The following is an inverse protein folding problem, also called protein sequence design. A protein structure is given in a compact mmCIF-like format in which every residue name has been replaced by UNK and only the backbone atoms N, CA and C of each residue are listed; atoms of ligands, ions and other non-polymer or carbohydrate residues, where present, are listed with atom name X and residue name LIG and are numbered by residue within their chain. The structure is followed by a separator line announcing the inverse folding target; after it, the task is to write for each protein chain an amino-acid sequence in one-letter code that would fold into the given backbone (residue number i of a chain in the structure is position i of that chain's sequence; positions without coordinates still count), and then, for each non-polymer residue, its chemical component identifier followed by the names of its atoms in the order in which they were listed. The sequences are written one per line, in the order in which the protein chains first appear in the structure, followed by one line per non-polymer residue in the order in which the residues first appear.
data_IF_135941391231
#
_entry.id   IF_135941391231
#
_cell.length_a   1.000
_cell.length_b   1.000
_cell.length_c   1.000
_cell.angle_alpha   90.00
_cell.angle_beta   90.00
_cell.angle_gamma   90.00
#
_symmetry.space_group_name_H-M   'P 1'
#
loop_
_entity.id
_entity.type
_entity.pdbx_description
1 polymer ?
#
# COMPACT_ATOMS: atom_id res chain seq x y z
N UNK A 1 -19.65 17.36 3.38
CA UNK A 1 -18.36 17.80 3.52
C UNK A 1 -17.96 17.64 5.37
N UNK A 2 -16.93 17.36 6.11
CA UNK A 2 -16.62 16.96 7.39
C UNK A 2 -15.82 18.56 7.77
N UNK A 3 -16.13 18.87 8.45
CA UNK A 3 -15.53 20.28 9.37
C UNK A 3 -14.56 19.71 10.76
N UNK A 4 -13.57 19.48 10.85
CA UNK A 4 -12.64 19.17 12.45
C UNK A 4 -11.71 20.03 12.60
N UNK A 5 -11.49 19.53 13.96
CA UNK A 5 -9.88 20.06 14.51
C UNK A 5 -9.51 19.37 14.88
N UNK A 6 -8.05 18.83 15.34
CA UNK A 6 -7.11 17.72 15.72
C UNK A 6 -6.33 18.34 16.56
N UNK A 7 -6.05 17.54 18.42
CA UNK A 7 -5.07 17.74 18.50
C UNK A 7 -4.54 16.51 18.81
N UNK A 8 -2.90 16.65 19.31
CA UNK A 8 -2.10 15.26 20.08
C UNK A 8 -1.91 15.57 21.58
N UNK A 9 -2.19 14.76 22.11
CA UNK A 9 -2.02 14.86 23.50
C UNK A 9 -1.08 14.25 24.03
N UNK A 10 -0.09 15.03 24.41
CA UNK A 10 1.59 14.46 25.07
C UNK A 10 1.75 13.30 25.93
N UNK A 11 0.64 13.16 27.05
CA UNK A 11 0.07 12.42 28.27
C UNK A 11 -1.11 11.87 28.57
N UNK A 12 -0.87 10.90 29.42
CA UNK A 12 -1.84 9.71 29.44
C UNK A 12 -2.82 10.57 30.67
N UNK A 13 -2.37 11.12 31.71
CA UNK A 13 -3.03 11.60 32.92
C UNK A 13 -3.93 12.46 32.26
N UNK A 14 -3.29 13.84 31.27
CA UNK A 14 -4.12 14.36 30.98
C UNK A 14 -5.12 14.21 29.61
N UNK A 15 -4.94 13.12 29.34
CA UNK A 15 -6.19 12.58 28.24
C UNK A 15 -6.98 11.98 29.29
N UNK A 16 -6.83 11.62 30.04
CA UNK A 16 -7.99 11.12 31.20
C UNK A 16 -8.43 11.86 31.76
N UNK A 17 -8.26 12.97 32.23
CA UNK A 17 -8.16 14.40 32.82
C UNK A 17 -9.69 14.63 31.81
N UNK A 18 -9.29 15.42 30.65
CA UNK A 18 -10.25 15.71 29.55
C UNK A 18 -11.02 14.88 29.19
N UNK A 19 -11.05 13.71 29.21
CA UNK A 19 -12.08 12.50 29.09
C UNK A 19 -13.13 13.01 30.03
N UNK A 20 -13.12 13.53 31.53
CA UNK A 20 -14.06 13.95 32.21
C UNK A 20 -14.27 15.50 31.91
N UNK A 21 -14.27 16.04 30.89
CA UNK A 21 -14.75 17.61 31.02
C UNK A 21 -16.43 17.25 31.06
N UNK A 22 -16.31 18.55 31.36
CA UNK A 22 -18.26 18.61 31.77
C UNK A 22 -19.01 19.91 31.37
N UNK A 23 -17.89 20.89 30.98
CA UNK A 23 -17.89 22.30 30.19
C UNK A 23 -16.12 22.67 29.50
N UNK A 24 -17.07 23.50 28.23
CA UNK A 24 -16.02 24.42 27.56
C UNK A 24 -16.52 25.72 27.48
N UNK A 25 -16.18 26.31 28.48
CA UNK A 25 -16.48 27.96 28.77
C UNK A 25 -18.04 27.77 29.10
N UNK A 26 -19.35 27.96 28.66
CA UNK A 26 -20.55 28.00 28.83
C UNK A 26 -21.10 26.98 27.96
N UNK A 27 -20.18 26.14 27.42
CA UNK A 27 -20.59 24.94 26.82
C UNK A 27 -20.62 23.61 27.43
N UNK A 28 -21.89 22.91 27.69
CA UNK A 28 -21.78 21.20 28.24
C UNK A 28 -21.39 20.45 27.42
N UNK A 29 -20.74 19.44 28.17
CA UNK A 29 -19.99 18.22 27.47
C UNK A 29 -20.83 17.18 28.77
N UNK A 30 -21.35 16.51 27.54
CA UNK A 30 -22.18 14.93 28.09
C UNK A 30 -22.37 14.06 27.86
N UNK A 31 -23.11 12.95 27.78
CA UNK A 31 -23.43 11.64 26.74
C UNK A 31 -21.92 10.68 26.59
N UNK A 32 -21.14 10.62 27.35
CA UNK A 32 -19.98 9.65 27.18
C UNK A 32 -20.27 8.42 26.46
N UNK A 33 -19.71 8.25 25.26
CA UNK A 33 -20.13 7.09 24.88
C UNK A 33 -18.63 6.32 24.56
N UNK A 34 -18.15 4.66 25.02
CA UNK A 34 -16.69 4.11 24.89
C UNK A 34 -17.43 3.19 23.94
N UNK A 35 -16.23 3.27 22.52
CA UNK A 35 -16.37 2.94 21.57
C UNK A 35 -15.21 2.25 21.22
N UNK A 36 -14.83 0.48 20.94
CA UNK A 36 -14.12 -0.14 20.19
C UNK A 36 -13.65 -0.96 18.81
N UNK A 37 -12.84 -0.12 18.21
CA UNK A 37 -13.05 -0.99 16.64
C UNK A 37 -11.85 -1.08 15.97
N UNK A 38 -11.21 -1.48 14.85
CA UNK A 38 -10.19 -1.72 13.95
C UNK A 38 -10.90 -1.38 12.84
N UNK A 39 -9.62 -0.15 12.05
CA UNK A 39 -9.81 0.07 10.80
C UNK A 39 -9.00 -0.40 10.15
N UNK A 40 -9.10 -1.50 8.74
CA UNK A 40 -8.01 -1.57 7.75
C UNK A 40 -8.28 -0.55 6.59
N UNK A 41 -7.04 0.28 6.55
CA UNK A 41 -6.57 1.09 5.01
C UNK A 41 -6.13 -0.25 3.88
N UNK A 42 -6.51 0.11 2.61
CA UNK A 42 -6.95 -0.14 1.81
C UNK A 42 -6.66 0.94 0.27
N UNK A 43 -5.39 0.24 -0.10
CA UNK A 43 -5.34 0.86 -1.60
C UNK A 43 -4.91 -0.70 -2.75
N UNK A 44 -4.90 -0.26 -3.92
CA UNK A 44 -3.94 -1.03 -5.07
C UNK A 44 -2.75 -1.02 -4.66
N UNK A 45 -1.95 -2.30 -5.27
CA UNK A 45 -0.63 -2.57 -5.73
C UNK A 45 0.32 -0.91 -5.74
N UNK A 46 -0.34 -0.31 -6.96
CA UNK A 46 0.35 0.60 -6.95
C UNK A 46 -0.25 1.75 -6.60
N UNK A 47 -0.95 2.38 -5.49
CA UNK A 47 -1.26 3.09 -4.55
C UNK A 47 -2.54 3.77 -5.35
N UNK A 48 -3.29 3.44 -6.27
CA UNK A 48 -4.17 4.37 -6.90
C UNK A 48 -5.05 5.18 -5.97
N UNK A 49 -5.72 4.65 -5.30
CA UNK A 49 -6.47 5.29 -3.94
C UNK A 49 -5.95 6.74 -3.61
N UNK A 50 -4.41 6.47 -3.05
CA UNK A 50 -3.99 7.59 -2.63
C UNK A 50 -3.16 8.24 -3.54
N UNK A 51 -3.08 8.13 -4.65
CA UNK A 51 -2.30 8.57 -5.78
C UNK A 51 -3.77 9.65 -6.73
N UNK A 52 -5.16 9.71 -6.08
CA UNK A 52 -5.89 9.99 -6.78
C UNK A 52 -6.30 11.38 -5.42
N UNK A 53 -5.21 11.27 -3.98
CA UNK A 53 -5.35 12.08 -2.96
C UNK A 53 -6.39 11.63 -2.18
N UNK A 54 -6.85 10.52 -1.91
CA UNK A 54 -7.72 9.71 -1.04
C UNK A 54 -7.49 8.67 -0.07
N UNK A 55 -8.19 8.96 1.07
CA UNK A 55 -7.46 7.27 1.58
C UNK A 55 -8.98 6.63 1.85
N UNK A 56 -8.77 5.48 1.75
CA UNK A 56 -9.96 4.19 2.07
C UNK A 56 -9.52 3.21 2.83
N UNK A 57 -10.93 3.17 4.09
CA UNK A 57 -11.14 2.41 5.15
C UNK A 57 -11.89 1.36 4.76
N UNK A 58 -11.57 0.50 5.56
CA UNK A 58 -12.60 -0.63 5.82
C UNK A 58 -12.96 -1.21 7.44
N UNK A 59 -13.87 -0.42 8.44
CA UNK A 59 -14.22 -0.63 9.62
C UNK A 59 -15.37 -1.90 9.59
N UNK A 60 -14.73 -3.24 10.60
CA UNK A 60 -15.51 -4.20 11.01
C UNK A 60 -16.14 -4.04 12.01
N UNK A 61 -17.43 -3.88 12.50
CA UNK A 61 -18.44 -3.76 13.17
C UNK A 61 -18.93 -4.86 13.77
N UNK A 62 -19.84 -5.80 14.98
CA UNK A 62 -20.03 -7.00 15.18
C UNK A 62 -21.47 -7.41 13.87
N UNK A 63 -22.04 -6.10 13.37
CA UNK A 63 -23.71 -6.43 12.83
C UNK A 63 -23.68 -5.51 11.25
N UNK A 64 -22.45 -5.42 11.20
CA UNK A 64 -21.94 -4.10 9.84
C UNK A 64 -20.77 -3.75 9.45
N UNK A 65 -20.22 -3.64 8.03
CA UNK A 65 -19.08 -2.85 7.74
C UNK A 65 -19.41 -1.84 7.24
N UNK A 66 -18.39 -1.05 7.92
CA UNK A 66 -18.25 0.45 6.79
C UNK A 66 -17.34 0.95 6.37
N UNK A 67 -17.75 1.55 5.04
CA UNK A 67 -16.32 1.85 4.21
C UNK A 67 -16.55 3.11 3.83
N UNK A 68 -15.04 3.85 4.02
CA UNK A 68 -14.91 5.13 3.89
C UNK A 68 -13.88 5.97 3.37
N UNK A 69 -14.71 6.24 2.32
CA UNK A 69 -13.09 7.28 1.15
C UNK A 69 -13.44 8.54 1.86
N UNK A 70 -12.18 9.33 1.90
CA UNK A 70 -11.88 10.33 2.74
C UNK A 70 -10.61 11.02 2.21
N UNK A 71 -10.96 12.66 1.63
CA UNK A 71 -9.62 13.20 0.75
C UNK A 71 -9.11 13.53 1.93
N UNK A 72 -7.59 13.28 1.58
CA UNK A 72 -6.01 13.59 1.96
C UNK A 72 -5.38 14.74 2.55
N UNK A 73 -6.14 15.94 1.27
CA UNK A 73 -5.71 17.38 2.12
C UNK A 73 -6.74 18.23 2.45
N UNK A 74 -6.29 18.52 3.86
CA UNK A 74 -6.80 19.49 4.90
C UNK A 74 -6.21 20.75 3.84
N UNK A 75 -6.78 22.45 4.14
CA UNK A 75 -6.21 23.04 4.81
C UNK A 75 -4.98 23.15 5.55
N UNK A 76 -3.81 23.85 5.64
CA UNK A 76 -2.97 23.92 6.41
C UNK A 76 -3.74 25.17 7.44
N UNK A 77 -4.99 24.76 8.13
CA UNK A 77 -5.67 25.71 9.14
C UNK A 77 -5.75 24.45 10.36
N UNK A 78 -5.93 25.56 11.71
CA UNK A 78 -6.62 24.28 12.90
C UNK A 78 -7.46 23.66 12.14
N UNK A 79 -8.43 24.07 11.47
CA UNK A 79 -9.84 23.12 11.00
C UNK A 79 -9.49 23.37 9.68
N UNK A 80 -10.07 21.73 9.15
CA UNK A 80 -9.67 21.07 8.45
C UNK A 80 -11.15 20.74 7.78
N UNK A 81 -11.38 21.29 6.36
CA UNK A 81 -12.36 20.75 5.89
C UNK A 81 -12.36 19.59 4.49
N UNK A 82 -12.73 18.02 4.79
CA UNK A 82 -12.41 17.26 3.95
C UNK A 82 -13.86 16.96 3.34
N UNK A 83 -13.70 16.48 2.02
CA UNK A 83 -14.82 15.49 1.45
C UNK A 83 -14.42 13.90 2.33
N UNK A 84 -16.08 13.46 2.48
CA UNK A 84 -16.05 12.27 3.10
C UNK A 84 -17.05 11.40 2.32
N UNK A 85 -16.79 10.24 2.35
CA UNK A 85 -18.21 9.21 2.03
C UNK A 85 -18.60 8.16 2.07
N UNK A 86 -19.62 7.60 3.40
CA UNK A 86 -19.52 6.22 3.43
C UNK A 86 -20.52 5.53 3.01
N UNK A 87 -20.37 4.24 2.90
CA UNK A 87 -20.80 3.42 2.69
C UNK A 87 -20.87 2.06 4.13
N UNK A 88 -22.28 1.14 4.47
CA UNK A 88 -22.44 0.08 5.18
C UNK A 88 -23.03 -0.62 4.14
N UNK A 89 -22.25 -1.67 4.74
CA UNK A 89 -23.15 -2.95 3.94
C UNK A 89 -23.01 -4.14 5.61
N UNK A 90 -23.69 -5.19 5.19
CA UNK A 90 -24.15 -6.59 6.23
C UNK A 90 -22.75 -7.20 6.25
N UNK A 91 -22.45 -7.64 5.39
CA UNK A 91 -21.07 -8.18 5.26
C UNK A 91 -19.59 -7.83 4.11
N UNK A 92 -18.89 -8.09 4.10
CA UNK A 92 -17.55 -7.58 3.77
C UNK A 92 -17.81 -8.13 1.83
N UNK A 93 -17.78 -7.85 0.92
CA UNK A 93 -17.58 -8.19 0.04
C UNK A 93 -16.98 -7.55 -0.99
N UNK A 94 -16.21 -7.77 -2.09
CA UNK A 94 -15.13 -7.16 -2.97
C UNK A 94 -15.85 -6.09 -3.54
N UNK A 95 -15.24 -4.66 -4.07
CA UNK A 95 -16.03 -3.33 -4.61
C UNK A 95 -17.01 -4.01 -5.83
N UNK A 96 -16.48 -4.81 -6.69
CA UNK A 96 -17.65 -5.29 -7.56
C UNK A 96 -18.94 -6.14 -7.60
N UNK A 97 -18.46 -6.11 -6.47
CA UNK A 97 -20.30 -6.91 -6.13
C UNK A 97 -20.67 -6.50 -4.97
N UNK A 98 -20.29 -4.94 -4.76
CA UNK A 98 -21.54 -3.81 -4.13
C UNK A 98 -22.67 -3.52 -4.66
N UNK A 99 -23.47 -3.47 -4.01
CA UNK A 99 -25.09 -2.71 -4.64
C UNK A 99 -24.48 -1.07 -5.20
N UNK A 100 -25.18 -1.04 -6.00
CA UNK A 100 -24.94 0.39 -6.99
C UNK A 100 -24.71 1.36 -6.14
N UNK A 101 -23.60 2.26 -5.65
CA UNK A 101 -23.88 3.14 -4.63
C UNK A 101 -22.89 4.22 -5.18
N UNK A 102 -22.97 5.51 -4.92
CA UNK A 102 -21.77 6.50 -5.50
C UNK A 102 -20.38 6.06 -4.50
N UNK A 103 -19.95 5.84 -3.75
CA UNK A 103 -19.34 4.96 -3.16
C UNK A 103 -18.22 3.99 -4.01
N UNK A 104 -19.35 2.96 -4.47
CA UNK A 104 -18.54 1.75 -5.29
C UNK A 104 -18.61 2.32 -6.70
N UNK A 105 -19.28 3.58 -6.95
CA UNK A 105 -18.60 4.21 -8.19
C UNK A 105 -17.30 4.93 -8.68
N UNK A 106 -17.18 5.45 -7.30
CA UNK A 106 -15.64 6.40 -7.26
C UNK A 106 -14.80 5.40 -6.71
N UNK A 107 -14.77 4.31 -5.94
CA UNK A 107 -13.60 3.47 -6.04
C UNK A 107 -13.46 2.64 -6.99
N UNK A 108 -14.24 2.41 -7.64
CA UNK A 108 -14.38 1.65 -9.01
C UNK A 108 -13.14 2.29 -10.48
N UNK A 109 -13.63 3.72 -10.17
CA UNK A 109 -13.34 4.95 -10.80
C UNK A 109 -12.02 5.05 -10.73
N UNK A 110 -11.35 5.01 -9.73
CA UNK A 110 -9.95 4.86 -9.23
C UNK A 110 -9.24 3.71 -9.57
N UNK A 111 -9.64 2.39 -9.12
CA UNK A 111 -8.59 1.14 -8.70
C UNK A 111 -8.89 0.42 -10.34
N UNK A 112 -9.77 0.77 -11.06
CA UNK A 112 -9.98 0.35 -12.56
C UNK A 112 -10.05 -1.25 -12.07
N UNK A 113 -9.22 -1.82 -13.03
CA UNK A 113 -8.85 -3.62 -12.79
C UNK A 113 -8.35 -4.31 -11.73
N UNK A 114 -7.98 -3.40 -10.84
CA UNK A 114 -6.92 -3.41 -10.13
C UNK A 114 -8.14 -4.08 -8.28
N UNK A 115 -7.08 -4.57 -8.11
CA UNK A 115 -7.89 -5.45 -6.47
C UNK A 115 -7.47 -4.41 -5.47
N UNK A 116 -7.83 -4.59 -4.15
CA UNK A 116 -7.89 -3.91 -2.51
C UNK A 116 -7.04 -4.28 -2.19
N UNK A 117 -6.00 -3.88 -1.62
CA UNK A 117 -5.02 -4.97 -0.51
C UNK A 117 -4.97 -4.26 0.94
N UNK A 118 -4.64 -4.82 2.15
CA UNK A 118 -4.35 -3.90 3.77
C UNK A 118 -2.87 -3.21 3.13
N UNK A 119 -2.82 -1.99 3.78
CA UNK A 119 -1.42 -1.29 3.79
C UNK A 119 -1.45 -1.56 6.03
N UNK A 120 -2.46 -1.24 6.30
CA UNK A 120 -1.61 -1.41 7.69
C UNK A 120 -3.18 -1.12 8.29
N UNK A 121 -3.51 -1.27 9.62
CA UNK A 121 -4.27 -1.49 10.49
C UNK A 121 -4.23 -0.54 11.54
N UNK A 122 -5.62 -0.01 12.21
CA UNK A 122 -5.84 0.86 13.17
C UNK A 122 -6.54 0.83 14.39
N UNK A 123 -6.43 0.10 15.65
CA UNK A 123 -7.11 -0.02 16.07
C UNK A 123 -7.51 1.32 17.40
N UNK A 124 -8.76 1.20 17.34
CA UNK A 124 -9.21 2.32 18.57
C UNK A 124 -9.78 2.10 19.99
N UNK A 125 -8.84 2.51 20.92
CA UNK A 125 -10.19 2.27 21.81
C UNK A 125 -10.54 4.47 22.15
N UNK A 126 -12.00 4.70 21.65
CA UNK A 126 -12.65 5.89 21.47
C UNK A 126 -13.31 6.02 22.41
N UNK A 127 -13.97 7.43 23.70
CA UNK A 127 -14.64 7.94 24.31
C UNK A 127 -15.09 9.42 23.42
N UNK A 128 -16.16 8.80 22.56
CA UNK A 128 -16.83 10.06 21.79
C UNK A 128 -17.91 11.19 23.47
N UNK A 129 -17.66 12.37 23.10
CA UNK A 129 -18.69 13.33 24.10
C UNK A 129 -19.19 14.33 23.09
N UNK A 130 -20.60 14.32 23.55
CA UNK A 130 -21.26 15.59 23.16
C UNK A 130 -21.63 16.84 23.55
N UNK A 131 -21.10 18.09 22.77
CA UNK A 131 -21.27 19.20 23.12
C UNK A 131 -22.56 20.20 23.05
N UNK A 132 -22.80 20.59 23.74
CA UNK A 132 -24.31 21.72 23.95
C UNK A 132 -24.05 23.25 23.87
N UNK A 133 -24.85 23.99 23.04
CA UNK A 133 -24.95 25.21 23.23
C UNK A 133 -26.67 25.28 23.65
N UNK A 134 -27.18 25.38 25.44
CA UNK A 134 -28.18 24.74 25.92
C UNK A 134 -28.85 23.66 25.40
N UNK A 135 -29.74 23.58 24.38
CA UNK A 135 -30.29 22.35 24.30
C UNK A 135 -29.55 21.95 22.61
N UNK A 136 -29.06 22.35 22.10
CA UNK A 136 -28.52 22.16 20.35
C UNK A 136 -27.25 21.74 20.61
N UNK A 137 -27.27 20.63 19.65
CA UNK A 137 -26.15 19.71 19.66
C UNK A 137 -25.19 20.25 18.54
N UNK A 138 -24.09 21.01 18.68
CA UNK A 138 -23.39 22.00 18.22
C UNK A 138 -21.59 20.81 17.43
N UNK A 139 -20.83 20.05 18.28
CA UNK A 139 -20.00 19.44 17.92
C UNK A 139 -19.79 18.10 18.41
N UNK A 140 -18.84 17.08 18.56
CA UNK A 140 -18.65 16.01 18.97
C UNK A 140 -16.44 16.22 19.17
N UNK A 141 -16.65 15.42 20.74
CA UNK A 141 -15.43 15.37 20.69
C UNK A 141 -14.98 13.91 20.75
N UNK A 142 -13.78 13.26 20.06
CA UNK A 142 -13.47 11.80 20.12
C UNK A 142 -11.95 12.17 20.95
N UNK A 143 -12.09 11.00 22.14
CA UNK A 143 -10.92 10.94 22.35
C UNK A 143 -10.28 9.60 21.55
N UNK A 144 -9.13 9.76 21.06
CA UNK A 144 -8.55 8.30 20.96
C UNK A 144 -7.37 7.82 21.44
N UNK A 145 -7.18 6.54 22.05
CA UNK A 145 -6.26 6.16 22.21
C UNK A 145 -6.12 4.95 21.19
N UNK A 146 -4.90 5.64 19.89
CA UNK A 146 -4.72 4.92 18.60
C UNK A 146 -3.42 4.38 18.80
N UNK A 147 -3.88 2.79 17.90
CA UNK A 147 -2.63 2.08 18.04
C UNK A 147 -2.65 1.74 16.37
N UNK A 148 -1.96 2.35 15.89
CA UNK A 148 -1.34 1.73 14.44
C UNK A 148 -0.69 0.72 14.05
N UNK A 149 -0.92 -0.53 13.38
CA UNK A 149 -0.25 -2.15 13.00
C UNK A 149 -0.16 -1.94 11.92
N UNK A 150 1.57 -2.10 11.24
CA UNK A 150 1.72 -2.39 9.99
C UNK A 150 2.90 -3.40 10.43
N UNK A 151 2.56 -4.21 9.22
CA UNK A 151 3.48 -5.61 9.56
C UNK A 151 3.75 -5.93 11.27
N UNK A 152 5.21 -6.03 11.41
CA UNK A 152 5.68 -6.14 12.91
C UNK A 152 5.92 -5.30 13.76
N UNK A 153 5.60 -4.18 13.21
CA UNK A 153 5.93 -2.74 13.51
C UNK A 153 4.69 -2.31 14.48
N UNK A 154 4.44 -1.45 15.44
CA UNK A 154 3.55 -0.50 15.84
C UNK A 154 3.52 0.72 16.46
N UNK A 155 2.74 1.17 16.32
CA UNK A 155 2.77 2.92 16.79
C UNK A 155 1.59 3.23 17.62
N UNK A 156 1.76 4.15 18.84
CA UNK A 156 0.70 4.39 19.09
C UNK A 156 1.00 6.10 19.65
N UNK A 157 -0.26 6.65 19.82
CA UNK A 157 -0.66 7.97 20.28
C UNK A 157 -2.01 8.45 20.42
N UNK A 158 -2.13 9.29 21.50
CA UNK A 158 -3.37 9.43 21.73
C UNK A 158 -3.78 10.85 21.08
N UNK A 159 -5.08 11.24 20.42
CA UNK A 159 -5.66 12.54 19.76
C UNK A 159 -6.71 12.94 20.49
N UNK A 160 -7.15 14.12 20.37
CA UNK A 160 -8.48 14.30 20.32
C UNK A 160 -8.93 15.37 19.11
N UNK A 161 -9.82 14.56 18.54
CA UNK A 161 -10.55 15.19 17.78
C UNK A 161 -12.24 16.23 17.91
N UNK A 162 -11.93 17.13 17.16
CA UNK A 162 -13.23 17.92 17.48
C UNK A 162 -14.23 17.96 16.12
N UNK A 163 -15.61 17.26 15.99
CA UNK A 163 -16.08 17.27 14.73
C UNK A 163 -17.27 18.31 14.45
N UNK A 164 -17.53 19.10 14.07
CA UNK A 164 -18.55 20.12 14.07
C UNK A 164 -20.07 18.95 13.67
N UNK A 165 -21.05 19.20 14.37
CA UNK A 165 -22.56 18.48 14.52
C UNK A 165 -23.37 19.00 14.31
N UNK A 166 -24.81 18.96 13.85
CA UNK A 166 -25.77 18.91 13.98
C UNK A 166 -26.21 20.30 13.91
N UNK A 167 -26.52 21.49 14.93
CA UNK A 167 -26.93 22.78 14.47
C UNK A 167 -25.45 23.47 14.83
N UNK A 168 -24.40 23.10 14.57
CA UNK A 168 -22.84 23.88 14.88
C UNK A 168 -22.78 24.80 14.05
N UNK A 169 -21.95 25.83 14.24
CA UNK A 169 -21.02 26.80 13.40
C UNK A 169 -20.20 26.84 12.90
N UNK A 170 -19.00 27.28 11.98
CA UNK A 170 -17.69 27.16 12.13
C UNK A 170 -17.43 27.88 13.70
N UNK A 171 -17.65 29.16 14.04
CA UNK A 171 -17.67 30.13 14.99
C UNK A 171 -17.49 28.93 16.20
N UNK A 172 -18.66 28.06 16.27
CA UNK A 172 -18.46 27.32 17.44
C UNK A 172 -17.00 26.36 17.70
N UNK A 173 -16.70 26.00 16.29
CA UNK A 173 -15.56 24.42 16.81
C UNK A 173 -14.21 25.98 16.73
N UNK A 174 -14.52 26.61 16.01
CA UNK A 174 -13.54 28.00 16.30
C UNK A 174 -13.39 28.04 17.68
N UNK A 175 -14.33 28.51 18.55
CA UNK A 175 -14.34 28.62 19.81
C UNK A 175 -13.95 27.47 20.62
N UNK A 176 -13.99 26.25 20.51
CA UNK A 176 -13.81 25.00 20.99
C UNK A 176 -12.25 24.51 20.48
N UNK A 177 -11.88 24.80 19.53
CA UNK A 177 -10.62 24.37 19.37
C UNK A 177 -9.51 25.68 19.81
N UNK A 178 -9.94 26.77 20.16
CA UNK A 178 -8.96 27.93 20.73
C UNK A 178 -8.95 27.44 22.52
N UNK A 179 -10.42 27.20 22.92
CA UNK A 179 -10.34 26.34 24.32
C UNK A 179 -8.78 25.76 24.50
N UNK A 180 -9.53 24.48 23.63
CA UNK A 180 -8.22 23.14 23.81
C UNK A 180 -6.40 23.82 23.41
N UNK A 181 -6.34 24.92 22.60
CA UNK A 181 -4.90 24.98 21.99
C UNK A 181 -4.53 26.20 23.23
N UNK A 182 -5.17 27.24 23.58
CA UNK A 182 -4.71 28.10 24.22
C UNK A 182 -4.97 27.96 25.76
N UNK A 183 -6.23 27.67 26.68
CA UNK A 183 -6.19 27.33 27.76
C UNK A 183 -5.81 25.93 28.46
N UNK A 184 -6.02 24.91 27.70
CA UNK A 184 -5.36 23.44 28.03
C UNK A 184 -3.94 22.87 26.84
N UNK A 185 -3.70 24.31 25.85
CA UNK A 185 -2.62 23.95 25.82
C UNK A 185 -1.94 22.25 25.13
N UNK A 186 -3.09 22.05 24.59
CA UNK A 186 -2.63 21.32 23.33
C UNK A 186 -2.24 21.55 21.91
N UNK A 187 -0.90 20.56 21.39
CA UNK A 187 -0.67 20.65 19.89
C UNK A 187 -1.56 20.47 19.06
N UNK A 188 -1.65 21.45 18.14
CA UNK A 188 -2.37 21.13 17.06
C UNK A 188 -2.14 19.90 16.27
N UNK A 189 -2.69 18.74 16.30
CA UNK A 189 -2.04 18.47 14.88
C UNK A 189 -2.83 17.73 13.64
N UNK A 190 -1.63 17.67 12.63
CA UNK A 190 -2.08 18.41 11.21
C UNK A 190 -2.18 16.80 10.17
N UNK A 191 -1.67 15.65 10.94
CA UNK A 191 -1.65 14.39 10.63
C UNK A 191 -2.82 13.22 10.52
N UNK A 192 -3.36 12.72 9.62
CA UNK A 192 -4.71 11.61 9.74
C UNK A 192 -4.02 10.50 10.01
N UNK A 193 -4.81 9.25 10.55
CA UNK A 193 -4.37 8.73 11.05
C UNK A 193 -3.97 7.67 9.75
N UNK A 194 -4.66 7.80 8.57
CA UNK A 194 -3.80 7.68 7.25
C UNK A 194 -2.23 7.50 7.13
N UNK A 195 -2.33 9.16 7.55
CA UNK A 195 -0.99 10.05 7.37
C UNK A 195 0.21 8.89 8.04
N UNK A 196 -0.38 9.11 9.63
CA UNK A 196 0.19 8.53 10.36
C UNK A 196 0.86 7.12 9.79
N UNK A 197 0.12 6.04 9.78
CA UNK A 197 -0.11 4.82 9.12
C UNK A 197 0.38 4.80 8.08
N UNK A 198 0.68 6.02 7.05
CA UNK A 198 1.66 5.39 5.56
C UNK A 198 2.85 5.97 6.07
N UNK A 199 3.31 6.83 7.03
CA UNK A 199 4.49 6.97 7.40
C UNK A 199 5.19 6.27 7.99
N UNK A 200 4.64 4.94 8.95
CA UNK A 200 4.66 3.83 9.62
C UNK A 200 5.25 2.51 8.25
N UNK A 201 4.38 2.49 7.08
CA UNK A 201 4.58 1.84 6.34
C UNK A 201 5.97 1.89 5.48
N UNK A 202 6.29 3.50 5.11
CA UNK A 202 7.45 3.94 4.61
C UNK A 202 8.82 3.96 5.43
N UNK A 203 8.44 3.67 6.63
CA UNK A 203 9.31 3.18 7.92
C UNK A 203 9.87 2.15 7.81
N UNK A 204 9.22 0.70 7.73
CA UNK A 204 9.35 -0.20 7.45
C UNK A 204 10.09 -0.59 6.25
N UNK A 205 9.68 -0.02 4.71
CA UNK A 205 10.59 -0.22 4.01
C UNK A 205 11.73 0.64 4.20
N UNK A 206 12.28 1.71 4.88
CA UNK A 206 13.30 2.44 4.90
C UNK A 206 14.22 1.43 6.10
N UNK A 207 13.62 0.96 6.86
CA UNK A 207 13.98 -0.40 8.01
C UNK A 207 14.68 -1.57 7.16
N UNK A 208 13.61 -2.14 6.12
CA UNK A 208 14.24 -3.42 5.43
C UNK A 208 15.37 -2.86 4.64
N UNK A 209 15.31 -1.67 3.86
CA UNK A 209 16.85 -1.03 2.83
C UNK A 209 18.11 -1.34 4.05
N UNK A 210 18.11 -0.67 4.97
CA UNK A 210 19.36 -0.74 5.89
C UNK A 210 19.74 -1.87 6.42
N UNK A 211 18.40 -2.87 6.57
CA UNK A 211 19.02 -3.84 7.19
C UNK A 211 19.82 -4.92 6.22
N UNK A 212 19.06 -5.30 4.99
CA UNK A 212 19.13 -5.86 3.68
C UNK A 212 20.21 -5.38 3.49
N UNK A 213 21.53 -6.12 3.24
CA UNK A 213 22.83 -5.67 2.24
C UNK A 213 23.48 -4.67 2.58
N UNK A 214 23.16 -4.34 4.10
CA UNK A 214 24.14 -3.29 4.42
C UNK A 214 25.26 -3.48 3.97
N UNK A 215 26.26 -2.22 3.69
CA UNK A 215 27.15 -2.23 3.43
C UNK A 215 27.97 -2.64 2.12
N UNK A 216 27.35 -2.77 1.50
CA UNK A 216 27.85 -3.79 -0.07
C UNK A 216 27.10 -3.14 -1.41
N UNK A 217 26.40 -1.65 -1.15
CA UNK A 217 26.80 -1.02 -2.80
C UNK A 217 27.34 0.59 -2.25
N UNK A 218 28.47 0.59 -3.00
CA UNK A 218 29.17 1.60 -3.33
C UNK A 218 28.24 3.25 -3.74
N UNK A 219 28.10 4.26 -2.51
CA UNK A 219 27.19 5.29 -3.19
C UNK A 219 27.79 5.53 -4.69
N UNK A 220 26.59 5.16 -5.50
CA UNK A 220 26.61 5.85 -6.83
C UNK A 220 25.73 6.41 -6.46
N UNK A 221 26.20 8.32 -6.97
CA UNK A 221 25.31 9.44 -6.70
C UNK A 221 23.29 9.20 -6.55
N UNK A 222 23.49 10.10 -5.39
CA UNK A 222 21.87 10.94 -5.66
C UNK A 222 21.55 10.53 -7.02
N UNK A 223 20.80 9.45 -7.95
CA UNK A 223 19.76 9.39 -9.40
C UNK A 223 18.78 10.38 -8.69
N UNK A 224 17.98 9.84 -9.90
CA UNK A 224 17.08 11.32 -9.71
C UNK A 224 16.11 10.11 -9.59
N UNK A 225 15.46 11.02 -8.21
CA UNK A 225 13.66 10.27 -8.01
C UNK A 225 12.71 10.55 -8.34
N UNK A 226 11.26 9.94 -8.19
CA UNK A 226 10.33 10.66 -8.38
C UNK A 226 9.35 9.20 -7.85
N UNK A 227 7.84 10.07 -7.76
CA UNK A 227 6.96 9.43 -6.85
C UNK A 227 6.78 8.46 -7.99
N UNK A 228 6.15 6.80 -7.27
CA UNK A 228 6.01 5.75 -8.08
C UNK A 228 5.04 6.21 -9.09
N UNK A 229 3.86 6.94 -8.96
CA UNK A 229 2.66 7.33 -9.41
C UNK A 229 3.22 8.31 -10.63
N UNK A 230 3.63 9.35 -10.52
CA UNK A 230 4.34 10.37 -11.28
C UNK A 230 5.09 9.45 -12.45
N UNK A 231 5.61 8.80 -11.70
CA UNK A 231 6.55 7.67 -12.83
C UNK A 231 5.31 6.75 -13.16
N UNK A 232 5.11 6.38 -13.07
CA UNK A 232 4.00 5.22 -14.03
C UNK A 232 2.77 6.47 -14.82
N UNK A 233 2.78 7.40 -14.72
CA UNK A 233 2.13 8.31 -15.99
C UNK A 233 3.51 9.15 -16.41
N UNK A 234 4.36 9.36 -16.32
CA UNK A 234 5.35 10.10 -17.32
C UNK A 234 5.95 9.10 -18.38
N UNK A 235 6.09 7.72 -17.85
CA UNK A 235 6.73 6.93 -18.57
C UNK A 235 5.65 5.81 -19.50
N UNK A 236 4.46 5.83 -19.28
CA UNK A 236 2.85 6.09 -19.67
C UNK A 236 3.00 4.40 -19.49
N UNK A 237 3.11 3.96 -18.85
CA UNK A 237 3.05 2.17 -18.06
C UNK A 237 1.49 1.80 -18.72
N UNK A 238 1.55 0.86 -18.60
CA UNK A 238 -0.16 -0.03 -18.72
C UNK A 238 -0.34 0.00 -17.37
N UNK A 239 -1.08 0.11 -16.77
CA UNK A 239 -1.43 0.31 -14.70
C UNK A 239 -2.08 -0.95 -14.95
N UNK A 240 -3.65 -1.29 -15.22
CA UNK A 240 -3.93 -2.73 -15.66
C UNK A 240 -3.08 -3.71 -15.79
N UNK A 241 -2.14 -3.67 -16.61
CA UNK A 241 -0.89 -4.85 -16.99
C UNK A 241 -0.45 -4.90 -15.61
N UNK A 242 0.16 -3.85 -15.54
CA UNK A 242 1.34 -3.28 -14.07
C UNK A 242 0.60 -4.34 -13.02
N UNK A 243 -0.06 -3.54 -12.70
CA UNK A 243 -1.06 -4.19 -11.12
C UNK A 243 -1.09 -5.88 -11.48
N UNK A 244 -2.33 -6.49 -12.82
CA UNK A 244 -2.00 -7.29 -12.80
C UNK A 244 -0.84 -8.68 -12.55
N UNK A 245 0.06 -8.36 -13.70
CA UNK A 245 1.81 -8.59 -13.08
C UNK A 245 2.06 -8.49 -11.45
N UNK A 246 1.85 -7.68 -11.55
CA UNK A 246 2.12 -7.25 -9.40
C UNK A 246 1.87 -8.01 -8.98
N UNK A 247 0.06 -8.55 -8.77
CA UNK A 247 -0.64 -9.46 -7.87
C UNK A 247 -0.18 -11.21 -8.27
N UNK A 248 0.43 -11.05 -9.31
CA UNK A 248 0.47 -12.64 -9.62
C UNK A 248 1.89 -12.76 -8.73
N UNK A 249 3.45 -11.50 -9.50
CA UNK A 249 4.30 -11.50 -8.56
C UNK A 249 3.96 -11.82 -7.43
N UNK A 250 3.54 -11.07 -6.92
CA UNK A 250 3.30 -11.19 -5.05
C UNK A 250 2.77 -12.19 -4.44
N UNK A 251 1.89 -13.13 -4.80
CA UNK A 251 0.95 -14.67 -4.81
C UNK A 251 2.01 -15.73 -4.64
N UNK A 252 3.05 -15.47 -6.45
CA UNK A 252 3.96 -16.42 -6.08
C UNK A 252 5.16 -16.59 -5.07
N UNK A 253 5.56 -14.72 -5.16
CA UNK A 253 6.70 -14.77 -4.26
C UNK A 253 5.66 -15.48 -2.52
N UNK A 254 4.92 -15.26 -2.34
CA UNK A 254 4.43 -15.73 -1.06
C UNK A 254 4.76 -17.23 -0.75
N UNK A 255 3.84 -18.11 -1.94
CA UNK A 255 3.46 -19.03 -1.87
C UNK A 255 4.84 -19.87 -2.39
N UNK A 256 6.09 -19.34 -2.99
CA UNK A 256 6.99 -19.89 -3.60
C UNK A 256 8.44 -20.22 -2.57
N UNK A 257 7.58 -19.22 -1.32
CA UNK A 257 8.95 -19.07 -0.12
C UNK A 257 9.65 -20.03 0.37
N UNK A 258 9.11 -21.50 0.36
CA UNK A 258 10.10 -22.49 0.61
C UNK A 258 10.47 -23.34 -0.18
N UNK A 259 10.47 -22.73 -1.21
CA UNK A 259 11.55 -22.91 -2.17
C UNK A 259 12.88 -21.77 -2.84
N UNK A 260 12.04 -20.73 -2.76
CA UNK A 260 13.25 -19.52 -3.55
C UNK A 260 14.20 -18.89 -2.53
N UNK A 261 13.30 -18.63 -1.02
CA UNK A 261 13.91 -18.41 0.60
C UNK A 261 14.32 -16.83 0.22
N UNK A 262 13.74 -16.31 -0.36
CA UNK A 262 13.97 -15.01 -0.55
C UNK A 262 13.43 -13.96 0.63
N UNK A 263 14.34 -13.31 1.37
CA UNK A 263 13.74 -12.34 2.75
C UNK A 263 12.61 -12.15 2.38
N UNK A 264 11.52 -12.09 3.18
CA UNK A 264 10.13 -12.00 3.17
C UNK A 264 10.05 -10.24 2.80
N UNK A 265 10.82 -9.54 3.41
CA UNK A 265 11.09 -7.72 3.67
C UNK A 265 11.79 -7.55 1.92
N UNK A 266 11.64 -8.35 0.75
CA UNK A 266 11.98 -7.97 -0.66
C UNK A 266 10.66 -8.11 -0.93
N UNK A 267 9.64 -8.48 -0.41
CA UNK A 267 7.92 -8.70 -0.61
C UNK A 267 7.89 -6.90 -1.61
N UNK A 268 7.94 -6.16 -0.65
CA UNK A 268 8.23 -4.54 -1.31
C UNK A 268 8.60 -4.36 -2.19
N UNK A 269 9.96 -4.89 -2.57
CA UNK A 269 11.01 -4.38 -3.35
C UNK A 269 10.49 -5.42 -4.77
N UNK A 270 9.90 -6.61 -4.68
CA UNK A 270 8.63 -7.31 -5.61
C UNK A 270 8.20 -6.30 -6.39
N UNK A 271 6.97 -6.39 -5.12
CA UNK A 271 5.99 -5.11 -6.01
C UNK A 271 6.64 -4.05 -6.80
N UNK A 272 7.45 -2.93 -6.21
CA UNK A 272 7.81 -2.39 -6.96
C UNK A 272 8.33 -2.77 -8.55
N UNK A 273 9.41 -3.73 -8.48
CA UNK A 273 9.99 -4.25 -9.62
C UNK A 273 9.09 -4.98 -11.10
N UNK A 274 8.02 -5.44 -10.69
CA UNK A 274 6.89 -5.89 -11.24
C UNK A 274 6.21 -4.54 -11.74
N UNK A 275 5.69 -3.36 -10.74
CA UNK A 275 5.08 -2.38 -11.32
C UNK A 275 5.87 -1.55 -12.90
N UNK A 276 6.82 -1.25 -12.03
CA UNK A 276 7.74 -0.91 -13.43
C UNK A 276 8.76 -1.47 -14.57
N UNK A 277 8.31 -2.98 -14.72
CA UNK A 277 8.87 -3.69 -15.61
C UNK A 277 9.08 -3.40 -16.55
N UNK A 278 7.94 -2.55 -17.50
CA UNK A 278 7.34 -2.32 -18.40
C UNK A 278 7.94 -0.81 -19.03
N UNK A 279 8.48 -0.54 -17.81
CA UNK A 279 8.98 1.47 -18.10
C UNK A 279 9.45 1.62 -19.59
N UNK A 280 10.02 0.64 -20.05
CA UNK A 280 10.93 1.09 -21.65
C UNK A 280 10.18 0.98 -22.75
N UNK A 281 8.40 0.34 -22.33
CA UNK A 281 8.13 0.37 -23.88
C UNK A 281 7.74 1.72 -24.38
N UNK A 282 7.25 2.22 -23.90
CA UNK A 282 6.71 3.78 -25.09
C UNK A 282 8.31 3.86 -25.50
N UNK A 283 9.23 3.55 -24.99
CA UNK A 283 10.78 4.49 -25.56
C UNK A 283 10.94 3.33 -26.83
N UNK A 284 11.00 2.45 -26.09
CA UNK A 284 11.35 1.54 -27.74
C UNK A 284 10.46 -0.14 -27.47
N UNK A 285 9.99 -0.66 -28.01
CA UNK A 285 9.24 -1.49 -27.58
C UNK A 285 9.67 -2.79 -28.03
N UNK A 286 10.83 -2.75 -29.10
CA UNK A 286 11.64 -4.14 -29.12
C UNK A 286 13.11 -4.31 -28.46
N UNK A 287 13.41 -3.19 -27.71
CA UNK A 287 14.32 -3.45 -26.70
C UNK A 287 14.23 -2.71 -25.15
N UNK A 288 12.71 -2.87 -24.62
CA UNK A 288 12.25 -2.07 -23.74
C UNK A 288 12.60 -2.82 -22.32
N UNK A 289 13.19 -4.13 -22.25
CA UNK A 289 13.74 -4.51 -21.39
C UNK A 289 15.23 -3.76 -20.67
N UNK A 290 16.18 -3.66 -22.06
CA UNK A 290 17.57 -2.32 -21.78
C UNK A 290 17.25 -1.39 -21.93
N UNK A 291 16.19 -1.01 -22.41
CA UNK A 291 15.73 0.51 -22.25
C UNK A 291 15.54 0.66 -20.68
N UNK A 292 14.60 0.03 -20.04
CA UNK A 292 13.93 0.30 -19.03
C UNK A 292 15.27 0.23 -17.71
N UNK A 293 16.05 -1.25 -18.00
CA UNK A 293 17.24 -1.22 -16.95
C UNK A 293 18.09 0.19 -16.93
N UNK A 294 18.25 1.07 -18.49
CA UNK A 294 19.18 2.02 -18.61
C UNK A 294 18.42 3.50 -17.73
N UNK A 295 17.20 3.25 -17.74
CA UNK A 295 16.27 4.25 -17.17
C UNK A 295 16.21 4.27 -15.69
N UNK A 296 16.30 2.62 -15.28
CA UNK A 296 16.24 2.86 -13.65
C UNK A 296 17.34 2.24 -12.98
N UNK A 297 18.39 3.03 -14.09
CA UNK A 297 19.92 2.86 -13.35
C UNK A 297 20.02 4.28 -13.27
N UNK A 298 18.93 5.69 -13.53
CA UNK A 298 19.16 6.57 -13.33
C UNK A 298 17.99 7.26 -12.77
N UNK A 299 17.10 6.50 -12.71
CA UNK A 299 15.82 7.13 -11.51
C UNK A 299 15.54 5.71 -10.83
N UNK A 300 14.84 6.22 -9.91
CA UNK A 300 14.23 5.35 -8.95
C UNK A 300 13.01 5.81 -7.75
N UNK A 301 12.04 4.85 -7.75
CA UNK A 301 10.44 5.65 -7.14
C UNK A 301 11.58 6.03 -5.49
N UNK A 302 10.50 7.07 -4.85
CA UNK A 302 10.90 7.67 -4.04
C UNK A 302 10.05 6.97 -3.15
N UNK A 303 9.66 5.78 -3.19
CA UNK A 303 9.34 5.30 -2.33
C UNK A 303 10.53 4.11 -1.50
N UNK A 304 11.41 3.65 -2.85
CA UNK A 304 12.41 2.87 -2.48
C UNK A 304 13.56 2.82 -2.42
N UNK A 305 13.93 3.05 -1.20
CA UNK A 305 15.18 3.11 -0.78
C UNK A 305 16.67 2.84 -1.62
N UNK A 306 17.70 3.01 -1.75
CA UNK A 306 19.07 2.17 -2.00
C UNK A 306 18.63 1.68 -0.50
N UNK A 307 19.66 0.03 -0.64
CA UNK A 307 20.08 -0.74 -1.69
C UNK A 307 19.01 -1.10 -2.55
N UNK A 308 17.82 -1.30 -2.30
CA UNK A 308 16.70 -1.66 -2.79
C UNK A 308 15.95 -1.62 -4.09
N UNK A 309 16.40 -0.37 -4.48
CA UNK A 309 16.05 0.64 -5.88
C UNK A 309 16.95 -0.39 -6.80
N UNK A 310 18.32 -1.16 -6.55
CA UNK A 310 19.23 -1.12 -7.76
C UNK A 310 18.81 -2.85 -8.10
N UNK A 311 17.35 -3.65 -7.81
CA UNK A 311 17.22 -4.51 -8.02
C UNK A 311 16.23 -4.48 -8.97
N UNK A 312 15.59 -2.71 -9.09
CA UNK A 312 14.62 -2.76 -10.33
C UNK A 312 14.81 -2.68 -11.55
N UNK A 313 16.27 -2.34 -12.15
CA UNK A 313 16.91 -2.13 -13.20
C UNK A 313 17.11 -3.70 -14.16
N UNK A 314 17.76 -4.40 -13.33
CA UNK A 314 17.85 -5.90 -13.68
C UNK A 314 16.97 -6.73 -13.30
N UNK A 315 15.62 -6.86 -12.63
CA UNK A 315 14.88 -7.43 -13.09
C UNK A 315 14.01 -7.15 -14.24
N UNK A 316 13.85 -5.81 -14.34
CA UNK A 316 13.46 -5.22 -15.63
C UNK A 316 14.47 -5.96 -16.83
N UNK A 317 15.84 -6.10 -16.49
CA UNK A 317 16.62 -6.18 -17.73
C UNK A 317 16.22 -7.95 -18.32
N UNK A 318 16.11 -8.42 -17.20
CA UNK A 318 15.49 -10.08 -17.34
C UNK A 318 14.54 -10.44 -17.23
N UNK A 319 13.50 -9.52 -17.13
CA UNK A 319 11.95 -10.00 -17.97
C UNK A 319 11.50 -10.46 -19.18
N UNK A 320 12.50 -9.88 -20.38
CA UNK A 320 11.94 -9.72 -21.35
C UNK A 320 12.62 -11.73 -22.18
N UNK A 321 13.55 -11.49 -22.68
CA UNK A 321 14.67 -12.60 -23.12
C UNK A 321 14.54 -13.77 -22.66
N UNK A 322 14.50 -15.40 -23.36
CA UNK A 322 14.74 -16.17 -23.07
C UNK A 322 16.14 -16.63 -22.19
N UNK A 323 16.52 -16.96 -21.02
CA UNK A 323 17.50 -17.35 -20.21
C UNK A 323 17.79 -18.66 -20.48
N UNK A 324 19.32 -18.56 -20.41
CA UNK A 324 20.36 -19.90 -20.83
C UNK A 324 21.55 -19.85 -19.57
N UNK A 325 22.25 -21.10 -19.90
CA UNK A 325 23.52 -21.01 -18.69
C UNK A 325 24.59 -19.66 -18.77
N UNK A 326 24.73 -19.40 -20.63
CA UNK A 326 25.80 -18.92 -21.24
C UNK A 326 25.51 -17.12 -20.87
N UNK A 327 24.19 -17.09 -20.88
CA UNK A 327 23.42 -15.98 -20.48
C UNK A 327 23.44 -15.24 -19.31
N UNK A 328 23.42 -15.93 -18.10
CA UNK A 328 23.47 -15.59 -16.86
C UNK A 328 24.91 -15.98 -16.56
N UNK A 329 25.91 -16.60 -17.20
CA UNK A 329 26.92 -16.65 -17.20
C UNK A 329 27.69 -15.24 -17.94
N UNK A 330 27.31 -14.90 -18.66
CA UNK A 330 27.24 -13.13 -19.39
C UNK A 330 26.97 -11.80 -18.37
N UNK A 331 26.11 -12.83 -17.70
CA UNK A 331 25.38 -11.38 -16.97
C UNK A 331 26.31 -11.41 -15.34
N UNK A 332 26.66 -12.37 -14.79
CA UNK A 332 27.88 -12.66 -13.99
C UNK A 332 29.22 -12.07 -14.30
N UNK A 333 29.78 -11.77 -16.12
CA UNK A 333 30.50 -10.74 -15.90
C UNK A 333 30.62 -9.04 -16.12
N UNK A 334 28.95 -8.69 -16.19
CA UNK A 334 28.65 -7.61 -16.21
C UNK A 334 29.52 -6.53 -15.32
N UNK A 335 30.30 -5.83 -15.39
CA UNK A 335 30.69 -4.54 -14.82
C UNK A 335 29.53 -4.00 -13.97
N UNK A 336 28.54 -3.61 -14.16
CA UNK A 336 27.49 -2.90 -13.40
C UNK A 336 26.97 -3.99 -12.28
N UNK A 337 26.57 -5.15 -13.14
CA UNK A 337 26.25 -6.23 -12.34
C UNK A 337 26.84 -6.81 -11.06
N UNK A 338 27.89 -7.43 -11.70
CA UNK A 338 29.13 -8.37 -10.72
C UNK A 338 29.70 -7.06 -9.54
N UNK A 339 29.38 -6.00 -9.65
CA UNK A 339 29.49 -5.28 -8.26
C UNK A 339 28.45 -5.55 -7.15
N UNK A 340 27.69 -6.09 -7.04
CA UNK A 340 26.57 -6.44 -5.89
C UNK A 340 27.14 -7.86 -5.29
N UNK A 341 27.12 -7.98 -3.73
CA UNK A 341 27.33 -9.12 -3.71
C UNK A 341 26.54 -10.18 -4.00
N UNK A 342 27.43 -10.99 -3.26
CA UNK A 342 26.65 -12.58 -4.20
C UNK A 342 25.25 -12.92 -3.84
N UNK A 343 25.11 -12.61 -2.50
CA UNK A 343 23.78 -12.83 -2.40
C UNK A 343 22.95 -11.82 -2.60
N UNK A 344 22.93 -10.67 -2.94
CA UNK A 344 22.33 -9.54 -3.60
C UNK A 344 22.16 -9.73 -5.17
N UNK A 345 22.96 -10.62 -6.13
CA UNK A 345 23.17 -11.18 -6.87
C UNK A 345 22.39 -12.44 -7.31
N UNK A 346 22.05 -12.96 -6.41
CA UNK A 346 21.53 -14.41 -6.27
C UNK A 346 20.03 -14.05 -6.54
N UNK A 347 19.35 -13.28 -4.78
CA UNK A 347 18.33 -12.44 -4.85
C UNK A 347 17.30 -11.69 -6.26
N UNK A 348 18.52 -10.73 -7.13
CA UNK A 348 18.15 -10.69 -7.96
C UNK A 348 17.52 -11.54 -9.01
N UNK A 349 18.44 -12.54 -9.33
CA UNK A 349 18.02 -13.46 -10.33
C UNK A 349 16.71 -14.27 -9.87
N UNK A 350 16.48 -14.52 -8.23
CA UNK A 350 15.25 -15.43 -8.06
C UNK A 350 14.42 -14.18 -8.54
N UNK A 351 13.82 -12.82 -7.76
CA UNK A 351 13.29 -12.39 -7.92
C UNK A 351 12.73 -11.90 -9.60
N UNK A 352 13.86 -12.02 -10.43
CA UNK A 352 13.82 -11.64 -11.59
C UNK A 352 13.00 -13.27 -12.63
N UNK A 353 13.26 -14.50 -11.62
CA UNK A 353 12.88 -15.66 -12.06
C UNK A 353 11.12 -15.29 -11.98
N UNK A 354 10.67 -15.20 -10.69
CA UNK A 354 9.04 -15.00 -10.40
C UNK A 354 8.42 -13.71 -11.22
N UNK A 355 9.36 -12.61 -11.32
CA UNK A 355 8.76 -11.35 -12.31
C UNK A 355 7.88 -12.58 -13.76
N UNK A 356 9.24 -13.07 -14.14
CA UNK A 356 9.14 -13.87 -16.17
C UNK A 356 7.94 -14.32 -15.87
N UNK A 357 7.73 -15.16 -14.72
CA UNK A 357 6.48 -15.94 -14.68
C UNK A 357 5.47 -15.07 -14.60
N UNK A 358 5.20 -14.39 -13.89
CA UNK A 358 4.49 -13.42 -13.40
C UNK A 358 3.91 -12.96 -15.04
N UNK A 359 4.92 -12.08 -15.77
CA UNK A 359 4.55 -11.29 -16.71
C UNK A 359 3.67 -12.60 -17.96
N UNK A 360 4.08 -13.76 -17.61
CA UNK A 360 3.85 -14.82 -18.48
C UNK A 360 2.18 -15.13 -18.05
N UNK A 361 2.04 -14.90 -16.77
CA UNK A 361 0.23 -15.28 -16.66
C UNK A 361 -0.20 -13.91 -16.83
N UNK A 362 0.15 -12.67 -17.57
CA UNK A 362 -0.61 -11.78 -17.70
C UNK A 362 -0.68 -11.48 -19.33
N UNK A 363 -0.20 -12.48 -20.30
CA UNK A 363 -0.15 -12.33 -21.90
C UNK A 363 -1.54 -12.08 -22.29
N UNK A 364 -2.17 -12.36 -21.95
CA UNK A 364 -3.77 -12.31 -22.32
C UNK A 364 -4.44 -11.30 -22.25
N UNK A 365 -4.25 -10.21 -20.99
CA UNK A 365 -4.42 -9.30 -20.34
C UNK A 365 -6.42 -9.34 -19.69
N UNK A 366 -6.35 -11.01 -20.09
CA UNK A 366 -7.66 -11.75 -19.72
C UNK A 366 -8.09 -11.90 -17.98
N UNK A 367 -7.19 -11.33 -17.28
CA UNK A 367 -7.50 -11.33 -15.92
C UNK A 367 -7.13 -13.17 -15.02
N UNK A 368 -6.45 -13.64 -15.83
CA UNK A 368 -6.12 -15.17 -15.37
C UNK A 368 -5.35 -14.73 -13.79
N UNK A 369 -6.07 -16.21 -12.82
CA UNK A 369 -5.31 -15.88 -11.59
C UNK A 369 -5.11 -17.38 -11.18
N UNK A 370 -4.26 -16.96 -10.19
CA UNK A 370 -3.68 -18.27 -9.76
C UNK A 370 -4.67 -18.81 -8.59
N UNK A 371 -5.23 -20.08 -8.75
CA UNK A 371 -5.95 -20.49 -7.51
C UNK A 371 -5.77 -21.53 -6.63
N UNK A 372 -4.57 -22.13 -6.75
CA UNK A 372 -4.04 -23.52 -6.24
C UNK A 372 -2.31 -23.24 -6.86
N UNK A 373 -1.28 -23.42 -5.45
CA UNK A 373 -0.25 -24.01 -5.82
C UNK A 373 0.07 -25.08 -5.15
N UNK A 374 0.26 -26.26 -5.47
CA UNK A 374 0.72 -27.39 -4.61
C UNK A 374 2.45 -27.88 -4.97
N UNK A 375 2.78 -27.36 -3.80
CA UNK A 375 4.10 -27.86 -2.94
C UNK A 375 3.97 -29.44 -2.80
N UNK A 376 3.80 -30.23 -3.07
CA UNK A 376 3.63 -31.81 -2.28
C UNK A 376 4.27 -32.57 -2.98
N UNK A 377 4.33 -32.23 -4.57
CA UNK A 377 4.45 -33.43 -5.18
C UNK A 377 5.97 -32.76 -5.68
N UNK A 378 6.47 -34.26 -6.61
CA UNK A 378 8.26 -33.71 -6.95
C UNK A 378 8.25 -31.96 -7.30
N UNK A 379 7.53 -32.04 -8.76
CA UNK A 379 7.76 -30.64 -9.18
C UNK A 379 6.35 -29.76 -8.64
N UNK A 380 6.57 -28.65 -9.04
CA UNK A 380 5.44 -27.04 -8.53
C UNK A 380 4.18 -27.36 -9.28
N UNK A 381 3.15 -27.23 -9.09
CA UNK A 381 1.95 -27.52 -9.84
C UNK A 381 1.17 -26.20 -9.73
N UNK A 382 1.24 -25.46 -10.54
CA UNK A 382 0.37 -23.90 -10.19
C UNK A 382 -1.18 -24.55 -11.28
N UNK A 383 -2.21 -24.08 -10.70
CA UNK A 383 -3.81 -23.94 -11.31
C UNK A 383 -4.09 -22.84 -11.31
N UNK A 384 -4.17 -22.12 -12.54
CA UNK A 384 -5.02 -21.07 -13.40
C UNK A 384 -5.93 -20.89 -13.58
N UNK A 385 -6.91 -19.97 -12.68
CA UNK A 385 -8.51 -20.18 -13.94
C UNK A 385 -8.79 -18.77 -14.51
N UNK A 386 -9.54 -18.70 -15.50
CA UNK A 386 -10.09 -17.57 -16.24
C UNK A 386 -10.35 -17.76 -17.69
N UNK A 387 -10.57 -16.87 -17.97
CA UNK A 387 -11.12 -17.19 -19.83
C UNK A 387 -10.41 -17.14 -20.68
N UNK A 388 -8.87 -16.94 -20.72
CA UNK A 388 -7.75 -17.20 -21.15
C UNK A 388 -6.42 -18.14 -20.70
N UNK A 389 -7.00 -18.95 -19.26
CA UNK A 389 -6.31 -19.46 -18.09
C UNK A 389 -4.99 -20.64 -19.09
N UNK A 390 -5.64 -21.17 -19.50
CA UNK A 390 -5.09 -22.00 -20.74
C UNK A 390 -3.33 -21.14 -21.45
N UNK A 391 -3.80 -20.49 -22.12
CA UNK A 391 -3.04 -19.45 -23.01
C UNK A 391 -2.05 -19.06 -21.91
N UNK A 392 -2.10 -18.09 -20.74
CA UNK A 392 -1.29 -17.55 -19.84
C UNK A 392 -0.74 -18.55 -19.32
N UNK A 393 -1.14 -19.94 -18.94
CA UNK A 393 -0.69 -21.20 -18.16
C UNK A 393 0.66 -21.17 -18.71
N UNK A 394 0.02 -21.74 -20.22
CA UNK A 394 1.56 -22.02 -21.33
C UNK A 394 2.75 -21.04 -21.48
N UNK A 395 2.21 -19.86 -21.70
CA UNK A 395 3.13 -18.75 -21.28
C UNK A 395 4.18 -18.99 -20.08
N UNK A 396 3.42 -18.77 -19.08
CA UNK A 396 4.07 -18.60 -17.57
C UNK A 396 5.29 -19.98 -17.55
N UNK A 397 4.82 -20.94 -18.52
CA UNK A 397 5.73 -22.10 -18.80
C UNK A 397 6.69 -22.06 -19.34
N UNK A 398 5.95 -21.13 -20.17
CA UNK A 398 7.50 -20.80 -21.59
C UNK A 398 8.62 -19.74 -20.80
N UNK A 399 7.82 -19.09 -19.87
CA UNK A 399 8.84 -18.06 -19.07
C UNK A 399 9.19 -18.05 -17.68
N UNK A 400 9.29 -19.59 -17.29
CA UNK A 400 9.86 -20.24 -16.10
C UNK A 400 10.98 -20.83 -17.21
N UNK A 401 11.72 -20.54 -17.73
CA UNK A 401 13.62 -21.25 -18.18
C UNK A 401 14.23 -20.37 -16.76
N UNK A 402 14.13 -19.11 -16.40
CA UNK A 402 15.31 -18.99 -15.82
C UNK A 402 15.20 -19.40 -14.25
N UNK A 403 13.90 -20.27 -14.06
CA UNK A 403 13.40 -20.95 -12.29
C UNK A 403 13.94 -22.04 -12.26
N UNK A 404 13.82 -22.71 -14.23
CA UNK A 404 14.57 -24.01 -14.08
C UNK A 404 15.79 -24.47 -13.98
N UNK A 405 16.95 -22.83 -14.37
CA UNK A 405 18.30 -22.97 -14.34
C UNK A 405 18.93 -22.46 -12.98
N UNK A 406 17.73 -22.45 -11.96
CA UNK A 406 18.49 -21.94 -10.61
C UNK A 406 17.96 -22.69 -9.43
N UNK A 407 16.73 -23.25 -9.77
CA UNK A 407 16.31 -24.37 -8.71
C UNK A 407 16.38 -25.87 -9.29
N UNK A 408 16.18 -26.30 -8.07
CA UNK A 408 15.88 -28.05 -8.10
C UNK A 408 14.69 -28.35 -8.82
N UNK A 409 13.55 -27.90 -8.14
CA UNK A 409 12.22 -28.16 -7.84
C UNK A 409 11.80 -27.35 -9.51
N UNK A 410 11.05 -28.05 -10.23
CA UNK A 410 10.66 -27.40 -11.57
C UNK A 410 9.56 -26.88 -11.53
N UNK A 411 8.44 -26.22 -12.14
CA UNK A 411 7.63 -25.42 -11.80
C UNK A 411 6.82 -25.64 -13.06
N UNK A 412 5.14 -26.19 -12.88
CA UNK A 412 4.57 -26.50 -14.14
C UNK A 412 3.29 -25.94 -13.90
N UNK A 413 2.34 -24.78 -14.91
CA UNK A 413 1.38 -24.46 -15.03
C UNK A 413 0.19 -25.08 -15.86
N UNK A 414 -1.21 -25.01 -15.15
CA UNK A 414 -1.94 -26.27 -15.61
C UNK A 414 -3.17 -25.03 -15.46
N UNK A 415 -4.52 -25.21 -16.44
CA UNK A 415 -5.65 -24.54 -16.64
C UNK A 415 -6.25 -25.41 -15.36
N UNK A 416 -7.07 -24.67 -14.87
CA UNK A 416 -8.18 -25.27 -13.56
C UNK A 416 -9.53 -25.35 -14.19
N UNK A 417 -9.83 -26.37 -14.46
CA UNK A 417 -11.27 -27.02 -15.26
C UNK A 417 -12.43 -26.82 -14.14
#
# INVERSE_FOLDING_TARGET
MEIEAKFIVSDRILFDSLMNIDKIGDLDVRDAVLKEFVDTYLDTVDMAIYGAGFSFRCREKKDKVVYTLKSLKGSGSLIHMREETEFSMSEKLPVREWDNCILRKRVLGFIGSGELYPLFTVEHQRTDLQIYSGEKHIAELSFDDVSIVCDDNKKSYLELEVELMGEGTEADIHRIAEFFRDEIGLAVGSSSKFDNGFKLYMENIRTDASTLYAGTIPRSGEGISLPLMEMLDEYNIEQDHARKVTENALQLFDALEPVHHLDRRLRQTMRFAALVHDIGVMTDMKTHHKVGRDILLELCPEELPQPLCMFLPWTTFLHKKRMDRNKLFKLSQKKKFSRFSLQMQDDIIKMASILRIADGLDISRKNSTIVDVDLEKEDIVIKVRGSAAAIDADRADTKADLWRLIFEKDIYFREDY
#
